data_IF_443807315414
#
_entry.id   IF_443807315414
#
_cell.length_a   1.000
_cell.length_b   1.000
_cell.length_c   1.000
_cell.angle_alpha   90.00
_cell.angle_beta   90.00
_cell.angle_gamma   90.00
#
_symmetry.space_group_name_H-M   'P 1'
#
loop_
_entity.id
_entity.type
_entity.pdbx_description
1 polymer ?
#
# COMPACT_ATOMS: atom_id res chain seq x y z
N UNK A 1 9.57 2.42 -37.32
CA UNK A 1 7.99 1.83 -37.61
C UNK A 1 7.85 1.66 -36.14
N UNK A 2 6.77 2.84 -35.70
CA UNK A 2 6.02 2.79 -34.65
C UNK A 2 4.98 2.26 -34.62
N UNK A 3 4.43 1.21 -33.87
CA UNK A 3 2.83 0.21 -33.74
C UNK A 3 1.80 0.90 -33.36
N UNK A 4 0.79 1.89 -33.71
CA UNK A 4 -0.09 2.51 -33.43
C UNK A 4 -1.21 1.38 -32.78
N UNK A 5 -1.07 1.79 -31.35
CA UNK A 5 -2.30 0.92 -30.36
C UNK A 5 -3.07 1.53 -30.71
N UNK A 6 -4.64 0.72 -30.99
CA UNK A 6 -5.81 1.59 -31.08
C UNK A 6 -6.51 1.21 -30.12
N UNK A 7 -7.34 2.77 -29.84
CA UNK A 7 -8.01 2.18 -28.62
C UNK A 7 -9.18 2.14 -28.61
N UNK A 8 -9.56 1.22 -27.36
CA UNK A 8 -10.63 0.30 -27.54
C UNK A 8 -12.58 1.34 -27.00
N UNK A 9 -13.67 1.03 -27.28
CA UNK A 9 -14.25 1.23 -28.02
C UNK A 9 -15.66 1.70 -26.89
N UNK A 10 -15.13 2.47 -25.69
CA UNK A 10 -15.74 2.44 -24.63
C UNK A 10 -15.87 4.39 -24.94
N UNK A 11 -15.35 4.95 -25.85
CA UNK A 11 -15.35 6.19 -25.93
C UNK A 11 -16.96 7.07 -27.00
N UNK A 12 -17.94 6.59 -27.11
CA UNK A 12 -18.32 6.81 -28.30
C UNK A 12 -19.61 7.41 -27.61
N UNK A 13 -20.21 7.85 -26.51
CA UNK A 13 -21.05 8.42 -25.68
C UNK A 13 -20.83 9.66 -24.41
N UNK A 14 -20.06 10.33 -24.39
CA UNK A 14 -20.05 11.40 -23.76
C UNK A 14 -20.20 12.76 -24.24
N UNK A 15 -21.58 13.43 -23.91
CA UNK A 15 -21.61 14.95 -24.14
C UNK A 15 -20.46 15.93 -24.05
N UNK A 16 -20.18 17.17 -24.95
CA UNK A 16 -19.32 18.18 -24.71
C UNK A 16 -18.09 18.32 -23.57
N UNK A 17 -17.15 18.19 -23.86
CA UNK A 17 -15.72 18.44 -23.29
C UNK A 17 -16.01 19.25 -22.57
N UNK A 18 -15.45 19.27 -21.53
CA UNK A 18 -14.61 19.80 -20.62
C UNK A 18 -13.28 19.90 -20.34
N UNK A 19 -12.41 20.87 -20.78
CA UNK A 19 -10.84 21.54 -20.62
C UNK A 19 -10.62 21.88 -19.83
N UNK A 20 -10.07 20.81 -19.00
CA UNK A 20 -9.68 20.95 -17.40
C UNK A 20 -8.26 20.86 -18.18
N UNK A 21 -7.69 22.35 -18.14
CA UNK A 21 -5.98 22.60 -18.21
C UNK A 21 -5.66 22.12 -17.32
N UNK A 22 -4.63 21.17 -16.66
CA UNK A 22 -3.41 20.64 -15.84
C UNK A 22 -2.66 21.78 -16.00
N UNK A 23 -2.70 21.99 -14.90
CA UNK A 23 -0.94 23.00 -14.53
C UNK A 23 -0.36 22.43 -14.46
N UNK A 24 1.02 22.74 -14.65
CA UNK A 24 2.42 22.16 -14.52
C UNK A 24 2.56 21.92 -12.81
N UNK A 25 3.44 20.77 -13.13
CA UNK A 25 3.65 20.29 -11.53
C UNK A 25 4.03 21.51 -10.72
N UNK A 26 4.03 21.57 -9.81
CA UNK A 26 4.78 22.31 -8.60
C UNK A 26 5.62 21.90 -7.55
N UNK A 27 7.09 22.16 -8.15
CA UNK A 27 8.22 21.63 -7.26
C UNK A 27 8.68 22.65 -5.91
N UNK A 28 7.99 22.77 -5.08
CA UNK A 28 8.11 22.92 -3.92
C UNK A 28 9.65 23.24 -2.83
N UNK A 29 11.47 23.74 -3.75
CA UNK A 29 12.55 23.64 -2.81
C UNK A 29 12.10 24.82 -1.70
N UNK A 30 12.01 23.94 -0.54
CA UNK A 30 12.26 25.06 0.69
C UNK A 30 11.05 24.63 0.99
N UNK A 31 11.14 24.71 2.44
CA UNK A 31 9.97 24.34 4.08
C UNK A 31 8.42 25.71 3.61
N UNK A 32 7.29 24.98 3.99
CA UNK A 32 6.76 26.29 3.49
C UNK A 32 6.69 27.37 4.49
N UNK A 33 6.37 28.23 3.99
CA UNK A 33 6.22 29.67 4.99
C UNK A 33 4.51 29.51 5.33
N UNK A 34 4.10 29.89 6.23
CA UNK A 34 3.37 30.04 7.10
C UNK A 34 1.99 30.82 6.80
N UNK A 35 2.83 32.09 6.28
CA UNK A 35 1.97 33.19 5.48
C UNK A 35 0.79 33.05 3.95
N UNK A 36 1.40 32.15 3.33
CA UNK A 36 1.45 31.90 1.41
C UNK A 36 -0.53 31.24 1.60
N UNK A 37 -1.07 31.88 1.18
CA UNK A 37 -2.40 31.68 0.93
C UNK A 37 -2.48 31.00 -0.33
N UNK A 38 -1.47 30.17 -0.98
CA UNK A 38 -1.69 29.93 -2.31
C UNK A 38 -2.83 28.96 -2.47
N UNK A 39 -3.49 28.27 -2.07
CA UNK A 39 -4.69 28.03 -2.33
C UNK A 39 -6.19 28.56 -2.16
N UNK A 40 -6.02 29.83 -1.90
CA UNK A 40 -7.21 31.02 -1.07
C UNK A 40 -8.32 30.84 -2.26
N UNK A 41 -8.65 30.26 -3.03
CA UNK A 41 -9.73 30.43 -4.00
C UNK A 41 -10.17 28.78 -4.53
N UNK A 42 -9.86 28.17 -4.12
CA UNK A 42 -9.44 26.66 -4.24
C UNK A 42 -10.54 25.20 -3.10
N UNK A 43 -11.27 25.07 -3.76
CA UNK A 43 -11.72 24.07 -3.22
C UNK A 43 -11.30 22.53 -3.53
N UNK A 44 -10.92 21.81 -2.58
CA UNK A 44 -10.41 20.31 -2.65
C UNK A 44 -11.12 19.34 -2.09
N UNK A 45 -11.65 18.30 -3.34
CA UNK A 45 -12.08 17.25 -2.63
C UNK A 45 -10.97 16.40 -2.20
N UNK A 46 -11.01 15.65 -1.01
CA UNK A 46 -10.59 14.65 -0.18
C UNK A 46 -10.89 13.02 -0.24
N UNK A 47 -10.20 12.60 -0.97
CA UNK A 47 -11.01 10.98 -1.09
C UNK A 47 -10.17 9.67 -0.40
N UNK A 48 -9.25 10.59 0.70
CA UNK A 48 -8.50 9.72 1.45
C UNK A 48 -9.00 8.86 2.66
N UNK A 49 -8.72 7.81 2.91
CA UNK A 49 -9.18 7.17 4.01
C UNK A 49 -9.22 7.99 5.13
N UNK A 50 -10.32 8.15 5.99
CA UNK A 50 -10.94 8.57 6.80
C UNK A 50 -10.08 9.65 7.57
N UNK A 51 -9.56 8.22 8.47
CA UNK A 51 -7.97 8.41 9.74
C UNK A 51 -6.38 9.19 9.05
N UNK A 52 -6.68 9.32 7.71
CA UNK A 52 -5.66 10.05 6.73
C UNK A 52 -5.78 11.48 5.92
N UNK A 53 -7.29 11.53 5.93
CA UNK A 53 -7.77 12.72 5.60
C UNK A 53 -8.14 13.82 6.43
N UNK A 54 -7.83 13.88 7.52
CA UNK A 54 -7.72 15.08 8.40
C UNK A 54 -6.39 15.72 8.35
N UNK A 55 -5.18 14.82 8.89
CA UNK A 55 -4.08 15.98 8.71
C UNK A 55 -4.20 16.73 7.34
N UNK A 56 -4.24 15.85 6.24
CA UNK A 56 -4.18 16.44 4.74
C UNK A 56 -5.22 17.76 4.33
N UNK A 57 -6.34 17.63 5.25
CA UNK A 57 -7.28 18.62 5.10
C UNK A 57 -6.74 19.66 5.91
N UNK A 58 -6.37 19.55 7.27
CA UNK A 58 -5.48 20.89 7.77
C UNK A 58 -4.49 21.42 6.99
N UNK A 59 -3.81 20.99 5.85
CA UNK A 59 -2.63 21.29 5.54
C UNK A 59 -3.19 22.14 4.60
N UNK A 60 -4.53 21.55 3.43
CA UNK A 60 -5.14 22.54 2.63
C UNK A 60 -5.61 23.76 3.28
N UNK A 61 -6.31 23.66 4.50
CA UNK A 61 -7.20 24.68 4.49
C UNK A 61 -6.06 25.62 5.49
N UNK A 62 -4.58 25.00 6.11
CA UNK A 62 -3.48 26.51 6.44
C UNK A 62 -3.11 26.98 5.40
N UNK A 63 -3.25 26.03 4.35
CA UNK A 63 -2.74 27.21 2.78
C UNK A 63 -3.70 27.89 2.49
N UNK A 64 -4.82 28.72 2.80
CA UNK A 64 -5.81 29.24 2.35
C UNK A 64 -7.12 28.50 1.97
N UNK A 65 -6.72 27.44 1.46
CA UNK A 65 -8.10 26.60 0.29
C UNK A 65 -9.40 25.75 1.58
N UNK A 66 -10.54 25.57 0.54
CA UNK A 66 -11.38 24.50 1.52
C UNK A 66 -11.47 23.29 1.32
N UNK A 67 -11.56 22.29 2.13
CA UNK A 67 -11.11 21.32 2.38
C UNK A 67 -12.23 20.95 2.20
N UNK A 68 -12.68 19.52 0.49
CA UNK A 68 -13.85 18.59 1.09
C UNK A 68 -13.73 17.24 2.07
N UNK A 69 -14.24 16.89 2.76
CA UNK A 69 -13.70 15.44 3.14
C UNK A 69 -14.72 14.89 2.41
N UNK A 70 -14.17 13.53 1.55
CA UNK A 70 -15.14 13.14 1.04
C UNK A 70 -14.55 11.27 1.14
N UNK A 71 -14.11 10.61 2.06
CA UNK A 71 -13.84 9.30 1.98
C UNK A 71 -14.25 8.26 0.91
N UNK A 72 -13.21 7.59 -0.16
CA UNK A 72 -14.06 7.06 -0.75
C UNK A 72 -13.24 5.49 -1.06
N UNK A 73 -12.56 5.44 0.37
CA UNK A 73 -11.81 3.94 0.63
C UNK A 73 -11.85 4.09 2.13
N UNK A 74 -12.49 2.97 2.66
CA UNK A 74 -12.43 2.52 4.42
C UNK A 74 -11.65 0.94 4.35
N UNK A 75 -10.80 0.57 5.09
CA UNK A 75 -9.89 -0.31 5.19
C UNK A 75 -10.86 -0.76 6.26
N UNK A 76 -11.03 -2.26 6.00
CA UNK A 76 -11.86 -3.22 6.82
C UNK A 76 -10.91 -4.52 6.94
N UNK A 77 -11.22 -5.76 8.03
CA UNK A 77 -10.51 -6.84 8.09
C UNK A 77 -11.37 -7.58 7.06
N UNK A 78 -10.47 -8.66 6.43
CA UNK A 78 -11.61 -9.65 5.91
C UNK A 78 -12.52 -10.18 7.05
N UNK A 79 -13.68 -11.23 6.49
CA UNK A 79 -14.85 -11.86 7.20
C UNK A 79 -13.76 -13.02 8.42
N UNK A 80 -14.04 -13.08 9.60
CA UNK A 80 -13.23 -13.69 10.37
C UNK A 80 -13.49 -15.05 9.54
N UNK A 81 -12.44 -15.71 9.15
CA UNK A 81 -12.17 -16.91 8.27
C UNK A 81 -10.93 -17.50 9.46
N UNK A 82 -11.85 -19.29 9.79
CA UNK A 82 -10.90 -20.13 10.09
C UNK A 82 -8.84 -20.06 9.88
N UNK A 83 -9.83 -20.64 8.20
CA UNK A 83 -8.44 -20.39 7.01
C UNK A 83 -7.33 -19.63 7.30
N UNK A 84 -7.70 -18.19 7.56
CA UNK A 84 -6.89 -17.00 7.99
C UNK A 84 -6.03 -17.07 9.18
N UNK A 85 -6.56 -17.59 10.01
CA UNK A 85 -6.27 -18.06 11.49
C UNK A 85 -4.85 -19.12 11.07
N UNK A 86 -4.96 -20.60 10.49
CA UNK A 86 -4.72 -21.22 9.84
C UNK A 86 -3.64 -20.98 8.90
N UNK A 87 -3.43 -20.04 7.78
CA UNK A 87 -2.71 -19.93 7.22
C UNK A 87 -1.31 -18.47 7.79
N UNK A 88 -1.91 -17.87 9.13
CA UNK A 88 -0.47 -16.89 9.61
C UNK A 88 -0.11 -17.89 10.76
N UNK A 89 -0.74 -18.74 11.09
CA UNK A 89 -0.15 -19.60 12.13
C UNK A 89 1.01 -21.14 11.65
N UNK A 90 0.43 -20.79 10.20
CA UNK A 90 1.58 -21.95 9.18
C UNK A 90 3.05 -20.84 9.30
N UNK A 91 3.08 -19.59 9.14
CA UNK A 91 4.45 -18.73 8.86
C UNK A 91 5.57 -18.87 9.53
N UNK A 92 5.03 -19.97 10.78
CA UNK A 92 5.79 -21.19 11.16
C UNK A 92 6.87 -21.67 10.38
N UNK A 93 6.12 -21.99 9.11
CA UNK A 93 6.80 -23.34 8.27
C UNK A 93 7.25 -22.32 7.07
N UNK A 94 7.24 -20.90 7.19
CA UNK A 94 7.60 -19.77 5.78
C UNK A 94 9.12 -19.71 6.33
N UNK A 95 10.01 -19.65 5.08
CA UNK A 95 11.61 -18.91 5.14
C UNK A 95 11.39 -17.42 5.42
N UNK A 96 10.04 -16.76 4.26
CA UNK A 96 10.31 -15.42 4.19
C UNK A 96 8.84 -15.08 4.54
N UNK A 97 8.61 -13.56 5.44
CA UNK A 97 7.10 -13.11 5.76
C UNK A 97 7.39 -11.89 5.01
N UNK A 98 6.52 -11.42 4.04
CA UNK A 98 7.07 -9.98 3.56
C UNK A 98 5.39 -9.46 3.74
N UNK A 99 5.41 -8.45 4.35
CA UNK A 99 4.27 -7.38 4.62
C UNK A 99 4.69 -6.19 3.96
N UNK A 100 3.18 -6.22 3.04
CA UNK A 100 3.37 -4.85 1.91
C UNK A 100 2.93 -3.99 2.50
N UNK A 101 2.39 -3.61 3.63
CA UNK A 101 1.30 -2.52 4.21
C UNK A 101 1.57 -2.38 5.87
N UNK A 102 1.66 -1.10 6.16
CA UNK A 102 1.25 -1.15 7.78
C UNK A 102 -0.02 -1.46 7.90
N UNK A 103 -1.12 -1.63 7.27
CA UNK A 103 -2.37 -2.28 7.28
C UNK A 103 -2.04 -3.62 7.85
N UNK A 104 -1.49 -4.21 6.44
CA UNK A 104 -1.31 -5.58 6.41
C UNK A 104 -0.58 -6.17 7.76
N UNK A 105 0.04 -5.41 8.37
CA UNK A 105 0.74 -6.00 10.11
C UNK A 105 -0.49 -5.56 10.61
N UNK A 106 -1.19 -4.18 10.89
CA UNK A 106 -2.27 -4.36 11.75
C UNK A 106 -3.41 -5.10 11.70
N UNK A 107 -3.70 -5.93 10.64
CA UNK A 107 -4.95 -6.83 10.73
C UNK A 107 -4.42 -7.90 10.73
N UNK A 108 -3.05 -8.58 10.45
CA UNK A 108 -2.28 -9.57 10.47
C UNK A 108 -2.34 -9.91 12.11
N UNK A 109 -1.82 -8.68 13.11
CA UNK A 109 -1.27 -8.80 14.38
C UNK A 109 -2.51 -9.68 15.25
N UNK A 110 -3.86 -9.28 15.02
CA UNK A 110 -4.54 -10.25 16.38
C UNK A 110 -4.40 -11.97 16.28
N UNK A 111 -4.26 -12.55 14.70
CA UNK A 111 -4.10 -13.53 14.75
C UNK A 111 -2.54 -14.34 14.38
N UNK A 112 -1.76 -13.50 14.96
CA UNK A 112 -0.64 -13.72 14.72
C UNK A 112 0.13 -14.53 16.03
N UNK A 113 0.85 -15.48 16.07
CA UNK A 113 1.26 -16.30 16.92
C UNK A 113 2.05 -14.94 17.74
N UNK A 114 2.24 -15.40 18.99
CA UNK A 114 2.57 -14.67 20.56
C UNK A 114 4.07 -14.22 19.72
N UNK A 115 5.19 -15.42 19.16
CA UNK A 115 6.54 -14.93 18.42
C UNK A 115 6.29 -15.93 17.45
N UNK A 116 6.93 -15.30 16.33
CA UNK A 116 7.44 -15.71 15.24
C UNK A 116 8.41 -16.95 15.06
N UNK A 117 8.53 -17.59 14.32
CA UNK A 117 10.38 -18.47 14.53
C UNK A 117 11.45 -17.24 14.40
N UNK A 118 12.72 -17.41 15.15
CA UNK A 118 14.12 -16.87 14.68
C UNK A 118 14.14 -16.90 13.48
N UNK A 119 13.87 -18.23 12.62
CA UNK A 119 14.45 -18.59 11.55
C UNK A 119 13.73 -17.66 10.16
N UNK A 120 12.52 -17.47 10.63
CA UNK A 120 11.46 -16.75 9.69
C UNK A 120 12.23 -15.33 9.41
N UNK A 121 12.34 -14.55 8.02
CA UNK A 121 13.06 -13.81 7.64
C UNK A 121 11.73 -12.23 7.40
N UNK A 122 11.42 -11.91 8.29
CA UNK A 122 9.98 -10.76 8.20
C UNK A 122 10.81 -9.61 7.52
N UNK A 123 9.87 -9.50 6.05
CA UNK A 123 10.35 -8.17 5.24
C UNK A 123 10.12 -6.89 5.12
N UNK A 124 9.93 -5.91 5.27
CA UNK A 124 8.63 -4.97 5.26
C UNK A 124 9.02 -3.85 4.30
N UNK A 125 8.12 -3.88 3.04
CA UNK A 125 7.91 -3.13 1.81
C UNK A 125 8.51 -1.67 2.00
N UNK A 126 8.23 -0.87 2.63
CA UNK A 126 8.34 0.72 3.61
C UNK A 126 8.45 1.05 4.89
N UNK A 127 8.99 1.83 5.11
CA UNK A 127 9.22 2.32 6.19
C UNK A 127 8.31 2.55 7.17
N UNK A 128 6.93 2.83 6.71
CA UNK A 128 5.85 2.46 7.42
C UNK A 128 5.35 1.23 8.28
N UNK A 129 5.42 0.41 7.43
CA UNK A 129 5.32 -0.90 7.95
C UNK A 129 6.44 -1.54 8.56
N UNK A 130 7.96 -1.32 8.56
CA UNK A 130 9.29 -2.12 9.06
C UNK A 130 8.68 -1.08 10.72
N UNK A 131 8.33 0.70 10.72
CA UNK A 131 8.10 1.22 12.08
C UNK A 131 6.62 0.51 12.59
N UNK A 132 6.06 -0.42 12.15
CA UNK A 132 4.57 -0.82 12.60
C UNK A 132 5.02 -2.38 13.13
N UNK A 133 5.74 -2.97 12.75
CA UNK A 133 6.41 -4.46 12.71
C UNK A 133 7.35 -4.36 14.23
N UNK A 134 8.29 -3.13 14.24
CA UNK A 134 9.15 -3.22 15.38
C UNK A 134 7.99 -2.46 16.66
N UNK A 135 7.22 -2.08 16.39
CA UNK A 135 6.53 -0.99 17.45
C UNK A 135 5.66 -2.85 17.75
N UNK A 136 5.37 -3.97 17.22
CA UNK A 136 5.01 -4.97 18.11
C UNK A 136 6.28 -6.00 18.39
N UNK A 137 7.72 -5.40 18.31
CA UNK A 137 8.70 -6.37 18.87
C UNK A 137 9.04 -7.40 17.56
N UNK A 138 8.76 -7.38 16.35
CA UNK A 138 8.67 -7.94 15.17
C UNK A 138 9.90 -7.10 14.43
N UNK A 139 11.16 -8.38 14.97
CA UNK A 139 12.28 -7.91 14.03
C UNK A 139 12.40 -7.74 12.59
N UNK A 140 12.79 -6.63 11.61
CA UNK A 140 12.48 -6.21 10.41
C UNK A 140 14.02 -6.80 9.79
N UNK A 141 13.86 -8.33 9.24
CA UNK A 141 15.33 -8.32 8.17
C UNK A 141 15.41 -7.77 7.35
N UNK A 142 14.34 -7.27 6.44
CA UNK A 142 14.61 -6.22 5.00
C UNK A 142 14.01 -5.13 5.32
N UNK A 143 14.35 -4.35 4.88
CA UNK A 143 13.84 -2.61 4.49
C UNK A 143 14.65 -2.01 3.03
N UNK A 144 13.74 -2.01 2.00
CA UNK A 144 14.75 -1.52 1.02
C UNK A 144 15.22 0.29 1.40
N UNK A 145 16.34 0.54 1.00
CA UNK A 145 16.77 1.08 1.36
C UNK A 145 16.17 2.42 0.35
N UNK A 146 15.62 3.00 -0.52
CA UNK A 146 14.84 3.40 -1.47
C UNK A 146 14.29 2.73 -2.13
N UNK A 147 13.27 3.76 -3.14
CA UNK A 147 11.99 2.94 -3.74
C UNK A 147 10.29 2.92 -2.88
N UNK A 148 10.91 2.07 -1.66
CA UNK A 148 9.45 1.37 -1.00
C UNK A 148 8.56 1.08 -1.59
N UNK A 149 8.68 0.09 -2.75
CA UNK A 149 7.93 -0.20 -3.53
C UNK A 149 8.44 -1.82 -4.11
N UNK A 150 7.47 -2.15 -4.81
CA UNK A 150 7.78 -3.90 -5.15
C UNK A 150 8.76 -4.18 -6.19
N UNK A 151 8.98 -3.00 -6.79
CA UNK A 151 10.39 -3.31 -8.03
C UNK A 151 11.90 -2.89 -7.05
N UNK A 152 11.21 -1.92 -5.66
CA UNK A 152 12.96 -1.66 -5.18
C UNK A 152 12.99 -3.17 -4.51
N UNK A 153 12.04 -3.72 -3.26
CA UNK A 153 12.27 -5.03 -2.70
C UNK A 153 12.95 -5.87 -3.78
N UNK A 154 12.44 -6.16 -4.65
CA UNK A 154 13.08 -7.18 -5.47
C UNK A 154 14.45 -6.84 -6.16
N UNK A 155 15.38 -5.95 -5.97
CA UNK A 155 16.31 -5.35 -6.19
C UNK A 155 17.75 -6.25 -4.36
N UNK A 156 16.70 -6.51 -3.68
CA UNK A 156 17.19 -6.96 -2.61
C UNK A 156 18.01 -8.36 -2.55
N UNK A 157 18.91 -8.63 -2.57
CA UNK A 157 19.81 -9.92 -2.42
C UNK A 157 19.44 -10.58 -1.77
N UNK A 158 18.47 -11.16 -0.80
CA UNK A 158 17.72 -11.91 -0.38
C UNK A 158 16.25 -12.12 -1.03
N UNK A 159 16.15 -11.52 -1.61
CA UNK A 159 14.72 -12.12 -2.70
C UNK A 159 15.33 -12.34 -3.99
N UNK A 160 16.83 -12.78 -4.33
CA UNK A 160 17.72 -13.10 -5.34
C UNK A 160 17.45 -14.56 -5.56
N UNK A 161 17.99 -14.71 -3.97
CA UNK A 161 17.99 -16.60 -3.91
C UNK A 161 17.03 -16.63 -3.44
N UNK A 162 16.05 -16.97 -4.29
CA UNK A 162 14.43 -17.61 -3.10
C UNK A 162 13.97 -19.00 -3.71
N UNK A 163 15.14 -19.62 -4.67
CA UNK A 163 14.99 -20.78 -5.19
C UNK A 163 14.56 -22.31 -3.72
N UNK A 164 13.64 -22.90 -3.75
CA UNK A 164 13.26 -24.23 -2.69
C UNK A 164 12.49 -23.13 -1.38
N UNK A 165 12.19 -21.65 -1.63
CA UNK A 165 11.81 -21.45 -0.44
C UNK A 165 10.84 -20.86 -0.35
N UNK A 166 9.80 -21.42 0.86
CA UNK A 166 8.66 -20.51 1.41
C UNK A 166 7.95 -19.26 1.50
N UNK A 167 7.44 -18.22 0.99
CA UNK A 167 6.88 -17.29 1.17
C UNK A 167 5.53 -16.95 1.20
N UNK A 168 5.72 -16.15 2.49
CA UNK A 168 4.39 -15.72 2.55
C UNK A 168 3.99 -14.74 2.51
N UNK A 169 3.21 -13.47 1.68
CA UNK A 169 2.95 -12.22 1.08
C UNK A 169 1.65 -11.85 1.99
N UNK A 170 1.80 -11.25 3.32
CA UNK A 170 0.66 -10.65 3.60
C UNK A 170 0.34 -9.54 2.74
N UNK A 171 -0.69 -9.19 2.50
CA UNK A 171 -1.68 -7.99 1.70
C UNK A 171 -3.10 -7.98 1.90
N UNK A 172 -3.49 -6.50 1.42
CA UNK A 172 -4.81 -6.71 1.56
C UNK A 172 -5.55 -6.80 -0.04
N UNK A 173 -6.90 -7.94 0.18
CA UNK A 173 -7.56 -8.30 -1.27
C UNK A 173 -7.41 -7.78 -2.58
N UNK A 174 -6.47 -8.50 -3.45
CA UNK A 174 -6.32 -8.11 -5.29
C UNK A 174 -5.02 -6.99 -4.80
N UNK A 175 -4.94 -6.59 -6.16
CA UNK A 175 -3.53 -5.91 -6.05
C UNK A 175 -2.85 -5.93 -7.44
N UNK A 176 -1.23 -6.25 -7.34
CA UNK A 176 -0.19 -6.45 -7.75
C UNK A 176 0.17 -7.56 -7.68
N UNK A 177 0.81 -8.41 -8.71
CA UNK A 177 0.78 -9.53 -9.16
C UNK A 177 2.28 -9.82 -8.90
N UNK A 178 3.23 -8.86 -9.22
CA UNK A 178 4.73 -8.83 -10.41
C UNK A 178 5.32 -9.34 -8.88
N UNK A 179 4.95 -8.82 -7.83
CA UNK A 179 5.76 -9.42 -6.58
C UNK A 179 5.93 -11.37 -6.34
N UNK A 180 4.65 -11.60 -5.92
CA UNK A 180 4.75 -12.94 -6.42
C UNK A 180 5.13 -13.84 -7.88
N UNK A 181 5.09 -13.30 -8.99
CA UNK A 181 5.15 -13.95 -10.14
C UNK A 181 6.54 -13.91 -10.27
N UNK A 182 7.28 -12.70 -9.71
CA UNK A 182 8.80 -12.76 -9.94
C UNK A 182 9.54 -13.65 -8.47
N UNK A 183 9.05 -13.84 -7.74
CA UNK A 183 9.80 -14.47 -7.13
C UNK A 183 9.19 -16.44 -7.11
N UNK A 184 7.96 -16.76 -7.53
CA UNK A 184 7.63 -17.91 -8.51
C UNK A 184 8.67 -17.84 -9.56
N UNK A 185 8.98 -17.11 -10.47
CA UNK A 185 10.03 -17.63 -11.70
C UNK A 185 11.52 -17.62 -11.35
N UNK A 186 11.42 -16.81 -9.93
CA UNK A 186 12.93 -17.40 -8.98
C UNK A 186 12.92 -18.87 -8.24
N UNK A 187 12.39 -19.23 -8.53
CA UNK A 187 11.43 -20.75 -7.81
C UNK A 187 11.38 -21.17 -6.44
N UNK A 188 10.67 -19.96 -5.54
CA UNK A 188 9.95 -19.29 -4.63
C UNK A 188 8.15 -20.00 -4.56
N UNK A 189 8.23 -21.00 -2.97
CA UNK A 189 6.50 -21.03 -3.35
C UNK A 189 6.17 -19.76 -2.48
N UNK A 190 5.33 -19.34 -3.20
CA UNK A 190 4.10 -17.91 -2.63
C UNK A 190 2.89 -18.25 -2.36
N UNK A 191 2.38 -18.06 -1.35
CA UNK A 191 1.29 -17.63 -0.54
C UNK A 191 1.04 -16.40 -0.13
N UNK A 192 -0.11 -16.08 -0.44
CA UNK A 192 -0.93 -14.84 -0.31
C UNK A 192 -1.57 -15.04 0.94
N UNK A 193 -1.30 -14.47 1.76
CA UNK A 193 -2.33 -14.14 3.07
C UNK A 193 -2.99 -12.67 2.71
N UNK A 194 -4.42 -13.11 3.02
CA UNK A 194 -4.88 -11.76 2.40
C UNK A 194 -5.54 -11.12 4.02
N UNK A 195 -5.61 -9.75 4.51
CA UNK A 195 -5.74 -9.57 5.57
C UNK A 195 -6.64 -8.49 6.08
N UNK A 196 -6.83 -7.86 5.07
CA UNK A 196 -7.81 -6.92 4.59
C UNK A 196 -8.20 -6.89 3.38
N UNK A 197 -9.77 -6.10 3.33
CA UNK A 197 -10.37 -5.54 2.23
C UNK A 197 -10.55 -4.12 1.93
N UNK A 198 -10.60 -3.41 0.98
CA UNK A 198 -10.61 -2.18 0.33
C UNK A 198 -11.99 -2.01 0.40
N UNK A 199 -13.09 -1.36 0.96
CA UNK A 199 -14.52 -0.96 0.97
C UNK A 199 -15.12 0.15 0.27
N UNK A 200 -16.07 0.97 0.07
CA UNK A 200 -16.63 1.76 -0.01
C UNK A 200 -17.20 2.25 1.22
N UNK A 201 -16.78 3.62 1.90
CA UNK A 201 -17.40 3.91 3.38
C UNK A 201 -18.96 4.03 2.90
N UNK A 202 -19.80 3.51 4.50
CA UNK A 202 -20.71 4.30 4.74
C UNK A 202 -20.99 5.71 4.75
N UNK A 203 -21.52 6.15 3.78
CA UNK A 203 -21.94 7.55 4.25
C UNK A 203 -23.34 7.80 5.18
N UNK A 204 -23.81 8.53 5.90
CA UNK A 204 -24.33 8.98 6.55
C UNK A 204 -24.52 9.99 6.78
#
# INVERSE_FOLDING_TARGET
MAIAANPKSWALNLPMTYSIAVPKPYLPSCMPNTDDKTLGKLSVLVTRPAHQAERFCRIIENAGGAAIRFPVITIVAVDDNPELTQQLTQLSQCDIAIFISANAVQYALPQLPDRLPTRLKVVAVGNKTAATLRAHNINVSLLPKQGFNTEALLTSPLLHTVQGKQIAIIRGVGGRELLAETLSQRGATVTYIEVYKRVLPEHT
#
